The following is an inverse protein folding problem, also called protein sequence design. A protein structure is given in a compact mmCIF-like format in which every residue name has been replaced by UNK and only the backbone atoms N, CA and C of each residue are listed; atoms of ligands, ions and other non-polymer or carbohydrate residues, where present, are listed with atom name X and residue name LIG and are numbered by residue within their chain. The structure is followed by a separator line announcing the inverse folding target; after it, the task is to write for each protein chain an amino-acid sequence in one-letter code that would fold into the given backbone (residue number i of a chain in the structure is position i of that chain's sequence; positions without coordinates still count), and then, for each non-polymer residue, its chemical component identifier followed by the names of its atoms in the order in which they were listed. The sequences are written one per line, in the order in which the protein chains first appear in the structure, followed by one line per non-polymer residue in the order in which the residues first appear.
data_IF_304250431712
#
_entry.id   IF_304250431712
#
_cell.length_a   1.000
_cell.length_b   1.000
_cell.length_c   1.000
_cell.angle_alpha   90.00
_cell.angle_beta   90.00
_cell.angle_gamma   90.00
#
_symmetry.space_group_name_H-M   'P 1'
#
loop_
_entity.id
_entity.type
_entity.pdbx_description
1 polymer ?
#
# COMPACT_ATOMS: atom_id res chain seq x y z
N UNK A 1 1.65 58.71 -5.49
CA UNK A 1 1.02 57.61 -4.85
C UNK A 1 1.88 56.12 -5.87
N UNK A 2 2.43 55.62 -5.33
CA UNK A 2 3.45 54.79 -6.26
C UNK A 2 2.42 53.32 -5.75
N UNK A 3 2.08 52.64 -6.67
CA UNK A 3 1.60 51.18 -6.46
C UNK A 3 2.46 50.31 -6.69
N UNK A 4 3.12 49.87 -5.56
CA UNK A 4 3.66 48.68 -5.98
C UNK A 4 3.02 47.82 -6.50
N UNK A 5 3.35 46.94 -7.21
CA UNK A 5 3.41 45.36 -7.78
C UNK A 5 3.53 43.98 -6.56
N UNK A 6 3.08 43.89 -6.02
CA UNK A 6 3.58 42.31 -5.50
C UNK A 6 3.35 41.81 -6.51
N UNK A 7 4.59 41.40 -6.88
CA UNK A 7 4.46 40.00 -7.85
C UNK A 7 4.65 38.95 -6.98
N UNK A 8 3.31 38.07 -7.18
CA UNK A 8 3.13 36.83 -7.18
C UNK A 8 4.34 35.58 -7.68
N UNK A 9 4.62 35.20 -6.54
CA UNK A 9 6.04 34.25 -6.73
C UNK A 9 5.26 33.21 -7.41
N UNK A 10 6.27 33.05 -8.86
CA UNK A 10 5.92 31.84 -9.74
C UNK A 10 6.29 29.95 -9.55
N UNK A 11 6.09 30.20 -8.40
CA UNK A 11 7.00 29.04 -7.84
C UNK A 11 6.01 27.46 -8.14
N UNK A 12 4.65 27.84 -8.08
CA UNK A 12 4.00 26.40 -8.45
C UNK A 12 3.92 26.26 -9.83
N UNK A 13 3.86 26.89 -10.66
CA UNK A 13 4.04 26.53 -11.86
C UNK A 13 5.00 25.59 -12.90
N UNK A 14 5.79 25.82 -12.44
CA UNK A 14 7.30 24.35 -12.40
C UNK A 14 7.14 23.42 -11.97
N UNK A 15 6.56 22.98 -11.04
CA UNK A 15 6.55 21.52 -10.28
C UNK A 15 5.47 20.84 -10.98
N UNK A 16 4.90 21.00 -11.95
CA UNK A 16 3.72 20.00 -12.74
C UNK A 16 4.53 19.67 -14.06
N UNK A 17 5.84 19.84 -13.85
CA UNK A 17 6.21 19.00 -15.58
C UNK A 17 7.81 18.36 -15.14
N UNK A 18 8.05 18.55 -13.54
CA UNK A 18 8.99 17.97 -13.00
C UNK A 18 9.06 16.13 -12.75
N UNK A 19 9.69 15.68 -13.79
CA UNK A 19 9.88 14.32 -13.55
C UNK A 19 9.47 13.83 -11.95
N UNK A 20 9.71 12.48 -11.87
CA UNK A 20 9.27 11.53 -10.66
C UNK A 20 10.40 11.36 -9.73
N UNK A 21 11.30 11.62 -10.55
CA UNK A 21 12.97 11.63 -9.74
C UNK A 21 13.30 12.19 -8.52
N UNK A 22 12.41 13.42 -7.89
CA UNK A 22 12.98 14.74 -7.28
C UNK A 22 13.97 15.21 -7.08
N UNK A 23 14.26 15.56 -8.20
CA UNK A 23 15.76 16.20 -8.33
C UNK A 23 15.50 17.76 -8.77
N UNK A 24 15.49 18.73 -8.25
CA UNK A 24 15.36 19.90 -7.96
C UNK A 24 15.60 20.86 -9.25
N UNK A 25 16.89 20.78 -10.28
CA UNK A 25 17.48 20.54 -10.84
C UNK A 25 18.32 19.35 -11.48
N UNK A 26 18.10 19.70 -13.05
CA UNK A 26 18.15 19.06 -14.02
C UNK A 26 20.28 18.96 -14.05
N UNK A 27 20.76 17.95 -13.76
CA UNK A 27 22.09 17.55 -13.69
C UNK A 27 22.42 16.33 -14.52
N UNK A 28 23.49 16.35 -15.78
CA UNK A 28 23.93 15.30 -16.43
C UNK A 28 25.10 14.27 -15.44
N UNK A 29 24.87 13.76 -15.38
CA UNK A 29 26.29 12.85 -14.49
C UNK A 29 26.48 11.32 -14.94
N UNK A 30 27.52 10.58 -14.90
CA UNK A 30 28.04 9.90 -14.99
C UNK A 30 27.29 8.56 -14.51
N UNK A 31 26.99 7.22 -14.57
CA UNK A 31 26.32 6.47 -13.59
C UNK A 31 27.69 6.08 -12.59
N UNK A 32 28.61 6.24 -12.96
CA UNK A 32 29.89 5.65 -11.59
C UNK A 32 29.95 7.04 -10.76
N UNK A 33 29.47 8.43 -10.91
CA UNK A 33 29.32 9.54 -9.89
C UNK A 33 28.18 9.20 -8.89
N UNK A 34 26.87 8.23 -9.57
CA UNK A 34 25.97 8.33 -8.74
C UNK A 34 26.75 7.50 -7.58
N UNK A 35 26.38 7.89 -6.27
CA UNK A 35 26.34 7.18 -4.96
C UNK A 35 25.55 6.12 -5.29
N UNK A 36 26.33 4.60 -4.82
CA UNK A 36 24.91 3.53 -4.62
C UNK A 36 25.22 3.36 -2.61
N UNK A 37 24.57 4.15 -2.19
CA UNK A 37 24.31 4.36 -1.11
C UNK A 37 23.03 3.44 -0.68
N UNK A 38 23.36 2.58 -0.65
CA UNK A 38 22.03 1.51 -0.07
C UNK A 38 20.94 2.32 0.91
N UNK A 39 19.98 2.70 0.49
CA UNK A 39 18.97 3.50 0.79
C UNK A 39 18.37 2.51 1.89
N UNK A 40 18.90 2.94 3.29
CA UNK A 40 18.57 1.93 4.48
C UNK A 40 16.81 1.73 4.66
N UNK A 41 16.29 0.66 4.50
CA UNK A 41 14.94 0.38 4.87
C UNK A 41 14.46 0.52 6.00
N UNK A 42 14.07 0.66 6.58
CA UNK A 42 13.27 0.68 7.92
C UNK A 42 11.78 -0.73 7.39
N UNK A 43 12.30 -1.52 8.75
CA UNK A 43 10.73 -2.32 8.95
C UNK A 43 9.61 -1.64 9.49
N UNK A 44 8.43 -2.55 9.05
CA UNK A 44 6.71 -2.03 9.24
C UNK A 44 6.81 -2.53 10.65
N UNK A 45 7.44 -3.55 11.27
CA UNK A 45 6.98 -4.44 12.05
C UNK A 45 6.39 -5.45 12.03
N UNK A 46 5.90 -5.69 10.33
CA UNK A 46 5.30 -7.04 9.95
C UNK A 46 6.66 -7.58 9.42
N UNK A 47 6.87 -8.73 9.54
CA UNK A 47 7.63 -9.50 8.39
C UNK A 47 7.09 -10.02 7.06
N UNK A 48 5.56 -10.26 7.44
CA UNK A 48 4.98 -10.66 6.36
C UNK A 48 4.25 -9.53 5.14
N UNK A 49 4.78 -7.77 5.72
CA UNK A 49 4.46 -6.93 4.91
C UNK A 49 5.86 -6.40 4.38
N UNK A 50 6.76 -6.64 5.23
CA UNK A 50 7.99 -6.61 4.59
C UNK A 50 8.81 -7.31 3.40
N UNK A 51 8.14 -8.32 3.52
CA UNK A 51 8.56 -9.45 2.65
C UNK A 51 7.67 -8.84 0.96
N UNK A 52 6.67 -8.45 1.52
CA UNK A 52 5.86 -8.15 0.08
C UNK A 52 6.57 -6.70 -0.30
N UNK A 53 7.46 -5.82 0.35
CA UNK A 53 7.57 -4.43 0.12
C UNK A 53 9.35 -4.75 -0.49
N UNK A 54 9.75 -5.68 -0.44
CA UNK A 54 11.59 -6.54 -0.95
C UNK A 54 12.34 -5.86 0.49
N UNK A 55 11.76 -6.26 1.53
CA UNK A 55 12.91 -5.64 2.86
C UNK A 55 12.33 -4.81 3.66
N UNK A 56 11.13 -4.60 3.31
CA UNK A 56 10.79 -3.03 4.08
C UNK A 56 10.32 -1.75 3.36
N UNK A 57 10.18 -0.79 4.48
CA UNK A 57 10.05 0.53 4.09
C UNK A 57 11.52 1.33 3.21
N UNK A 58 11.21 1.79 2.14
CA UNK A 58 12.03 2.18 1.79
C UNK A 58 11.67 4.15 1.80
N UNK A 59 12.86 4.97 2.28
CA UNK A 59 12.62 6.43 2.29
C UNK A 59 12.21 7.17 1.07
N UNK A 60 11.60 7.97 1.06
CA UNK A 60 10.85 8.51 -0.23
C UNK A 60 10.01 7.73 -1.47
N UNK A 61 9.63 6.50 -0.96
CA UNK A 61 9.10 5.93 -1.59
C UNK A 61 7.20 6.29 -2.13
N UNK A 62 7.13 5.76 -2.47
CA UNK A 62 5.49 5.87 -3.01
C UNK A 62 4.84 4.58 -3.01
N UNK A 63 4.05 4.10 -1.68
CA UNK A 63 2.89 2.97 -2.09
C UNK A 63 1.85 3.34 -2.35
N UNK A 64 1.39 1.89 -2.75
CA UNK A 64 -0.41 1.49 -2.65
C UNK A 64 -0.79 0.91 -2.35
N UNK A 65 -1.73 0.75 -1.39
CA UNK A 65 -2.01 -0.69 -0.83
C UNK A 65 -3.55 -0.37 -1.42
N UNK A 66 -4.18 -1.13 -2.19
CA UNK A 66 -5.76 -1.44 -3.01
C UNK A 66 -5.89 -2.82 -1.70
N UNK A 67 -7.59 -2.62 -2.22
CA UNK A 67 -8.16 -4.09 -1.25
C UNK A 67 -9.88 -3.34 -1.66
N UNK A 68 -10.30 -4.33 -1.36
CA UNK A 68 -11.62 -4.44 -1.35
C UNK A 68 -11.98 -3.84 0.29
N UNK A 69 -13.06 -2.88 -0.02
CA UNK A 69 -13.83 -2.66 1.53
C UNK A 69 -13.91 -3.50 2.40
N UNK A 70 -13.75 -3.45 3.95
CA UNK A 70 -13.48 -4.47 4.70
C UNK A 70 -12.59 -5.80 4.28
N UNK A 71 -11.17 -5.20 3.83
CA UNK A 71 -10.74 -6.54 3.83
C UNK A 71 -8.97 -5.98 4.80
N UNK A 72 -9.36 -4.88 5.68
CA UNK A 72 -8.68 -4.62 6.17
C UNK A 72 -7.04 -3.28 6.37
N UNK A 73 -7.20 -2.74 5.44
CA UNK A 73 -6.15 -1.75 4.71
C UNK A 73 -5.96 -0.81 6.08
N UNK A 74 -7.09 -0.05 6.23
CA UNK A 74 -6.93 0.88 7.04
C UNK A 74 -6.18 0.44 8.38
N UNK A 75 -6.70 -0.72 9.25
CA UNK A 75 -6.57 -1.61 10.18
C UNK A 75 -4.58 -1.86 10.16
N UNK A 76 -4.55 -2.47 9.05
CA UNK A 76 -3.10 -3.18 8.71
C UNK A 76 -2.26 -2.00 8.98
N UNK A 77 -2.61 -0.81 8.31
CA UNK A 77 -1.60 0.70 8.80
C UNK A 77 -2.00 1.51 9.83
N UNK A 78 -3.28 0.62 10.35
CA UNK A 78 -3.13 1.73 11.62
C UNK A 78 -2.21 0.75 12.91
N UNK A 79 -1.98 -0.25 12.35
CA UNK A 79 -0.83 -0.81 13.48
C UNK A 79 0.36 -0.97 13.17
N UNK A 80 0.41 -0.61 12.14
CA UNK A 80 2.13 -0.02 11.76
C UNK A 80 2.80 1.22 12.18
N UNK A 81 1.59 1.82 11.58
CA UNK A 81 2.18 3.34 12.05
C UNK A 81 2.08 3.75 13.39
N UNK A 82 0.94 2.85 14.54
CA UNK A 82 1.37 2.96 15.61
C UNK A 82 2.65 1.92 16.10
N UNK A 83 2.90 1.32 15.53
CA UNK A 83 3.77 0.76 16.10
C UNK A 83 5.37 1.53 15.41
N UNK A 84 5.39 2.22 14.18
CA UNK A 84 6.27 2.83 13.34
C UNK A 84 6.76 4.68 14.96
N UNK A 85 5.44 5.24 15.01
CA UNK A 85 5.77 6.05 15.91
C UNK A 85 6.30 6.06 17.17
N UNK A 86 6.47 4.86 17.31
CA UNK A 86 7.34 4.93 19.04
C UNK A 86 8.47 5.68 18.73
N UNK A 87 9.61 5.20 17.45
CA UNK A 87 10.62 5.52 17.23
C UNK A 87 10.88 6.60 16.28
N UNK A 88 9.64 6.81 15.51
CA UNK A 88 10.00 8.09 13.98
C UNK A 88 8.57 9.22 14.18
N UNK A 89 8.43 9.68 13.48
CA UNK A 89 7.65 11.01 13.29
C UNK A 89 7.37 10.43 12.23
N UNK A 90 5.88 9.66 12.50
CA UNK A 90 4.77 9.33 11.61
C UNK A 90 3.49 10.10 11.86
N UNK A 91 2.70 10.33 10.95
CA UNK A 91 1.78 11.09 9.82
C UNK A 91 0.54 10.18 9.67
N UNK A 92 -1.13 9.79 10.17
CA UNK A 92 -1.77 9.16 9.39
C UNK A 92 -2.95 10.66 9.00
N UNK A 93 -3.26 10.50 7.93
CA UNK A 93 -3.64 11.24 7.65
C UNK A 93 -4.84 10.51 6.85
N UNK A 94 -6.52 10.81 7.68
CA UNK A 94 -8.06 10.61 7.08
C UNK A 94 -8.82 11.22 6.21
N UNK A 95 -9.33 10.97 5.06
CA UNK A 95 -10.15 11.84 4.52
C UNK A 95 -11.56 11.08 4.33
N UNK A 96 -11.85 10.00 4.76
CA UNK A 96 -13.08 9.43 5.08
C UNK A 96 -13.55 8.86 6.75
N UNK A 97 -12.71 8.44 7.42
CA UNK A 97 -13.12 8.50 8.93
C UNK A 97 -12.87 9.66 9.68
N UNK A 98 -13.52 10.45 10.96
CA UNK A 98 -13.23 10.99 11.84
C UNK A 98 -12.26 10.55 12.05
N UNK A 99 -11.35 11.82 12.90
CA UNK A 99 -10.16 11.21 13.82
C UNK A 99 -10.79 10.42 15.07
N UNK A 100 -12.30 10.57 15.66
CA UNK A 100 -12.52 9.93 17.05
C UNK A 100 -12.83 8.28 16.45
N UNK A 101 -13.34 8.39 15.11
CA UNK A 101 -13.34 6.98 14.69
C UNK A 101 -12.37 5.67 14.72
N UNK A 102 -11.34 6.84 14.56
CA UNK A 102 -9.90 6.29 13.79
C UNK A 102 -9.49 5.87 15.56
N UNK A 103 -9.45 6.78 16.61
CA UNK A 103 -9.02 7.21 18.04
C UNK A 103 -9.61 5.63 18.33
N UNK A 104 -11.29 5.09 18.39
CA UNK A 104 -12.02 4.51 19.01
C UNK A 104 -11.29 3.15 18.17
N UNK A 105 -11.26 2.75 16.99
CA UNK A 105 -10.42 1.50 16.18
C UNK A 105 -9.33 1.09 17.07
N UNK A 106 -8.53 2.34 16.67
CA UNK A 106 -6.83 2.31 18.04
C UNK A 106 -6.96 1.41 19.37
N UNK A 107 -7.86 1.84 19.81
CA UNK A 107 -8.43 1.60 21.27
C UNK A 107 -8.77 0.09 21.42
N UNK A 108 -9.95 -0.55 20.39
CA UNK A 108 -10.29 -1.25 20.56
C UNK A 108 -9.08 -2.61 20.20
N UNK A 109 -8.10 -2.04 19.28
CA UNK A 109 -6.85 -3.11 18.56
C UNK A 109 -5.63 -2.78 19.75
N UNK A 110 -6.08 -1.99 21.20
CA UNK A 110 -4.72 -2.20 22.05
C UNK A 110 -3.74 -1.80 21.31
N UNK A 111 -3.73 -0.69 20.79
CA UNK A 111 -3.01 0.13 19.70
C UNK A 111 -2.46 1.22 21.25
N UNK A 112 -0.93 1.37 21.03
CA UNK A 112 0.06 2.30 21.28
C UNK A 112 -0.39 3.76 20.60
N UNK A 113 -0.86 4.71 21.06
CA UNK A 113 -1.66 5.81 20.59
C UNK A 113 -0.96 7.23 20.40
N UNK A 114 0.01 6.89 21.89
CA UNK A 114 0.36 8.43 22.22
C UNK A 114 1.06 9.41 21.54
N UNK A 115 1.83 8.79 20.58
CA UNK A 115 3.17 9.62 19.54
C UNK A 115 2.45 9.23 17.76
N UNK A 116 1.65 8.85 17.66
CA UNK A 116 1.10 8.80 16.20
C UNK A 116 0.29 10.23 16.06
N UNK A 117 0.78 11.09 14.85
CA UNK A 117 0.25 12.70 14.88
C UNK A 117 -0.97 11.51 13.91
N UNK A 118 -1.95 12.69 13.93
CA UNK A 118 -3.44 12.27 12.96
C UNK A 118 -3.70 13.43 12.73
N UNK A 119 -4.31 13.49 11.15
CA UNK A 119 -4.39 15.00 10.00
C UNK A 119 -5.64 14.05 9.88
N UNK A 120 -6.92 15.08 9.76
CA UNK A 120 -8.76 14.87 8.93
C UNK A 120 -8.61 16.19 7.83
N UNK A 121 -7.70 15.71 6.72
CA UNK A 121 -7.86 16.82 5.46
C UNK A 121 -7.61 15.84 3.91
N UNK A 122 -8.23 16.99 3.54
CA UNK A 122 -8.96 16.06 1.78
C UNK A 122 -7.90 16.97 0.59
N UNK A 123 -7.56 18.09 1.20
CA UNK A 123 -6.29 19.09 0.29
C UNK A 123 -4.89 18.54 0.78
N UNK A 124 -4.35 17.59 -0.81
CA UNK A 124 -3.07 17.68 -0.90
C UNK A 124 -2.52 18.31 -0.46
N UNK A 125 -2.71 19.66 -0.84
CA UNK A 125 -1.66 21.27 -0.78
C UNK A 125 -1.51 20.95 0.97
N UNK A 126 -2.80 20.96 1.67
CA UNK A 126 -2.78 21.38 2.78
C UNK A 126 -2.12 20.10 3.96
N UNK A 127 -2.12 19.12 3.24
CA UNK A 127 -1.47 17.79 3.63
C UNK A 127 0.09 18.00 3.96
N UNK A 128 -0.05 18.33 2.72
CA UNK A 128 2.10 18.55 2.66
C UNK A 128 2.50 19.92 2.91
N UNK A 129 1.70 20.68 3.08
CA UNK A 129 2.00 22.01 3.64
C UNK A 129 2.55 21.43 5.21
N UNK A 130 1.44 21.32 6.18
CA UNK A 130 1.54 20.71 7.43
C UNK A 130 2.32 19.86 7.77
N UNK A 131 2.80 18.77 6.83
CA UNK A 131 3.91 17.74 6.83
C UNK A 131 5.26 18.27 6.93
N UNK A 132 5.50 18.98 6.09
CA UNK A 132 6.70 20.16 5.92
C UNK A 132 6.51 21.36 7.04
N UNK A 133 6.12 20.97 8.23
CA UNK A 133 6.42 21.37 9.42
C UNK A 133 6.29 20.96 10.90
N UNK A 134 5.89 19.69 10.54
CA UNK A 134 5.98 18.25 11.24
C UNK A 134 7.26 17.47 10.64
N UNK A 135 7.48 17.60 9.56
CA UNK A 135 8.89 16.79 8.92
C UNK A 135 8.64 14.96 9.30
N UNK A 136 7.67 14.26 9.12
CA UNK A 136 7.53 13.11 8.90
C UNK A 136 8.31 12.38 8.55
N UNK A 137 9.07 10.92 8.92
CA UNK A 137 9.29 10.08 8.36
C UNK A 137 8.48 9.31 7.40
N UNK A 138 7.83 8.50 7.72
CA UNK A 138 6.09 8.07 6.80
C UNK A 138 4.89 9.02 7.06
N UNK A 139 4.40 8.91 6.08
CA UNK A 139 2.79 8.98 5.97
C UNK A 139 1.90 8.04 5.50
N UNK A 140 0.60 7.73 6.32
CA UNK A 140 -0.21 7.74 5.48
C UNK A 140 -1.43 8.25 4.86
N UNK A 141 -1.87 8.45 3.83
CA UNK A 141 -2.99 8.83 3.49
C UNK A 141 -4.42 7.70 2.91
N UNK A 142 -5.34 7.96 3.42
CA UNK A 142 -6.60 7.00 3.79
C UNK A 142 -8.41 7.44 3.82
N UNK A 143 -8.17 7.66 2.65
CA UNK A 143 -8.03 7.08 1.17
C UNK A 143 -7.53 7.79 -0.20
N UNK A 144 -7.09 7.86 -1.03
CA UNK A 144 -6.60 8.44 -1.93
C UNK A 144 -7.63 8.90 -2.77
N UNK A 145 -8.46 8.35 -2.82
CA UNK A 145 -9.66 8.56 -3.36
C UNK A 145 -10.43 9.53 -3.14
N UNK A 146 -10.08 9.82 -1.67
CA UNK A 146 -11.61 11.28 -1.33
C UNK A 146 -10.56 12.62 -1.60
N UNK A 147 -9.03 12.52 -1.63
CA UNK A 147 -8.46 13.57 -2.09
C UNK A 147 -8.26 14.30 -3.18
N UNK A 148 -8.02 15.47 -2.99
CA UNK A 148 -8.20 16.51 -4.05
C UNK A 148 -6.57 17.94 -4.22
N UNK A 149 -6.95 18.30 -5.24
CA UNK A 149 -5.82 19.48 -5.73
C UNK A 149 -6.80 19.96 -6.28
N UNK A 150 -6.37 22.05 -5.65
CA UNK A 150 -7.26 22.91 -5.77
C UNK A 150 -7.33 23.17 -7.37
N UNK A 151 -6.20 23.08 -8.31
CA UNK A 151 -5.93 23.27 -9.22
C UNK A 151 -6.97 22.28 -10.44
N UNK A 152 -7.09 21.08 -10.00
CA UNK A 152 -8.17 20.14 -10.60
C UNK A 152 -9.35 20.63 -10.79
N UNK A 153 -10.40 20.73 -12.13
CA UNK A 153 -11.30 20.95 -11.58
C UNK A 153 -12.81 19.88 -11.69
N UNK A 154 -11.78 18.27 -11.63
CA UNK A 154 -13.02 17.33 -11.39
C UNK A 154 -12.95 17.08 -9.99
N UNK A 155 -14.13 16.29 -9.99
CA UNK A 155 -14.88 15.71 -7.64
C UNK A 155 -13.49 15.00 -7.90
N UNK A 156 -13.33 14.71 -6.61
CA UNK A 156 -12.79 13.76 -5.83
C UNK A 156 -13.05 12.54 -5.97
N UNK A 157 -12.54 11.94 -6.26
CA UNK A 157 -12.83 10.18 -6.76
C UNK A 157 -12.58 10.06 -8.08
N UNK A 158 -12.65 10.97 -8.66
CA UNK A 158 -12.57 10.65 -10.58
C UNK A 158 -10.71 10.41 -10.88
N UNK A 159 -10.85 9.93 -11.54
CA UNK A 159 -9.64 9.19 -12.09
C UNK A 159 -8.63 10.05 -12.50
N UNK A 160 -8.69 11.38 -12.85
CA UNK A 160 -8.04 12.56 -13.20
C UNK A 160 -7.66 13.23 -11.78
N UNK A 161 -8.31 13.37 -10.51
CA UNK A 161 -7.93 13.71 -9.05
C UNK A 161 -7.16 12.95 -8.40
N UNK A 162 -7.81 11.31 -8.76
CA UNK A 162 -6.74 10.69 -7.74
C UNK A 162 -5.48 10.42 -8.80
N UNK A 163 -5.20 10.27 -10.09
CA UNK A 163 -3.94 10.16 -10.74
C UNK A 163 -3.18 11.37 -10.55
N UNK A 164 -3.96 12.79 -10.39
CA UNK A 164 -3.27 13.62 -10.40
C UNK A 164 -2.39 13.82 -8.42
N UNK A 165 -3.30 14.01 -7.69
CA UNK A 165 -3.15 13.78 -6.19
C UNK A 165 -1.70 12.69 -5.83
N UNK A 166 -2.00 11.42 -6.35
CA UNK A 166 -1.20 10.47 -6.53
C UNK A 166 0.20 10.89 -6.76
N UNK A 167 0.57 11.13 -8.15
CA UNK A 167 1.27 11.72 -8.64
C UNK A 167 2.34 13.04 -8.52
N UNK A 168 1.57 13.91 -7.08
CA UNK A 168 1.79 15.34 -6.11
C UNK A 168 2.90 14.64 -5.24
N UNK A 169 1.86 13.63 -4.73
CA UNK A 169 2.38 12.91 -3.43
C UNK A 169 3.59 12.02 -3.27
N UNK A 170 3.91 11.15 -4.72
CA UNK A 170 4.73 10.99 -5.37
C UNK A 170 5.96 12.01 -5.47
N UNK A 171 5.93 12.91 -6.21
CA UNK A 171 7.06 13.77 -6.07
C UNK A 171 7.16 14.78 -4.94
N UNK A 172 6.22 14.80 -3.79
CA UNK A 172 6.80 15.21 -2.40
C UNK A 172 7.50 13.87 -1.74
N UNK A 173 6.73 12.93 -2.24
CA UNK A 173 8.13 11.65 -0.85
C UNK A 173 9.57 11.94 -1.38
N UNK A 174 9.43 11.56 -2.93
CA UNK A 174 10.77 11.88 -3.40
C UNK A 174 11.63 13.20 -3.09
N UNK A 175 11.26 13.84 -2.99
CA UNK A 175 11.53 15.64 -2.93
C UNK A 175 11.90 15.91 -1.28
N UNK A 176 11.24 14.91 -0.60
CA UNK A 176 11.23 15.28 1.21
C UNK A 176 11.92 13.61 1.79
N UNK A 177 12.19 13.08 0.78
CA UNK A 177 12.66 11.61 1.22
C UNK A 177 12.06 10.93 2.55
N UNK A 178 10.46 11.26 2.14
CA UNK A 178 9.38 10.74 3.26
C UNK A 178 8.64 9.90 2.68
N UNK A 179 8.57 8.58 3.03
CA UNK A 179 7.62 7.36 2.49
C UNK A 179 6.05 7.68 2.62
N UNK A 180 5.30 7.26 1.69
CA UNK A 180 3.94 7.62 1.75
C UNK A 180 3.08 6.76 1.47
N UNK A 181 2.78 6.01 2.09
CA UNK A 181 1.73 4.83 1.55
C UNK A 181 0.28 5.61 1.35
N UNK A 182 -0.26 5.21 0.60
CA UNK A 182 -1.75 5.30 0.21
C UNK A 182 -2.75 4.35 0.00
N UNK A 183 -4.00 4.57 0.64
CA UNK A 183 -5.16 3.62 0.85
C UNK A 183 -5.66 3.70 -0.37
N UNK A 184 -5.86 2.81 -1.63
CA UNK A 184 -6.94 2.56 -2.50
C UNK A 184 -7.82 1.53 -2.69
N UNK A 185 -9.10 1.64 -3.06
CA UNK A 185 -10.28 1.29 -2.96
C UNK A 185 -10.27 0.47 -4.32
N UNK A 186 -10.49 -0.94 -4.38
CA UNK A 186 -10.82 -1.87 -5.58
C UNK A 186 -12.19 -1.96 -6.02
N UNK A 187 -12.21 -1.95 -7.50
CA UNK A 187 -14.11 -2.06 -7.72
C UNK A 187 -14.20 -3.60 -7.52
N UNK A 188 -15.68 -4.24 -7.84
CA UNK A 188 -16.06 -5.57 -7.61
C UNK A 188 -15.11 -6.23 -8.88
N UNK A 189 -15.18 -5.56 -9.87
CA UNK A 189 -14.33 -6.58 -10.81
C UNK A 189 -12.66 -6.85 -10.37
N UNK A 190 -12.13 -6.77 -8.89
CA UNK A 190 -10.51 -6.70 -8.73
C UNK A 190 -10.08 -5.48 -9.32
N UNK A 191 -10.61 -4.81 -10.34
CA UNK A 191 -9.62 -4.35 -10.78
C UNK A 191 -9.61 -2.49 -10.04
N UNK A 192 -8.31 -2.20 -9.41
CA UNK A 192 -8.17 -1.31 -9.18
C UNK A 192 -9.08 -0.23 -9.50
N UNK A 193 -10.56 0.84 -9.44
CA UNK A 193 -10.64 2.26 -10.06
C UNK A 193 -9.39 3.13 -9.54
N UNK A 194 -8.41 3.01 -10.21
CA UNK A 194 -7.34 3.65 -10.21
C UNK A 194 -5.58 3.05 -10.75
N UNK A 195 -5.43 1.88 -10.47
CA UNK A 195 -4.07 1.23 -10.34
C UNK A 195 -3.20 1.41 -11.40
N UNK A 196 -4.33 0.85 -12.82
CA UNK A 196 -3.58 1.14 -13.77
C UNK A 196 -2.78 2.22 -14.64
N UNK A 197 -3.75 3.10 -13.94
CA UNK A 197 -3.68 4.80 -13.93
C UNK A 197 -2.36 5.07 -12.75
N UNK A 198 -2.69 4.89 -11.95
CA UNK A 198 -1.40 4.90 -11.10
C UNK A 198 0.19 4.06 -10.87
N UNK A 199 -0.04 3.15 -11.62
CA UNK A 199 1.26 2.33 -11.62
C UNK A 199 2.27 2.73 -11.93
N UNK A 200 2.42 3.91 -13.00
CA UNK A 200 3.21 4.58 -13.33
C UNK A 200 3.41 5.74 -12.65
N UNK A 201 3.25 6.61 -11.57
CA UNK A 201 3.41 6.97 -10.96
C UNK A 201 3.93 6.45 -9.56
N UNK A 202 3.67 5.52 -9.24
CA UNK A 202 4.26 4.90 -7.67
C UNK A 202 5.50 4.07 -7.97
N UNK A 203 6.11 3.76 -7.07
CA UNK A 203 7.14 2.86 -6.99
C UNK A 203 6.74 1.42 -6.49
N UNK A 204 5.79 1.37 -5.81
CA UNK A 204 4.74 0.05 -5.33
C UNK A 204 3.38 -0.10 -4.99
N UNK A 205 2.76 -1.58 -5.76
CA UNK A 205 1.55 -1.26 -5.68
C UNK A 205 1.74 -2.58 -5.04
N UNK A 206 0.73 -2.88 -4.17
CA UNK A 206 0.36 -4.25 -3.40
C UNK A 206 -1.26 -4.24 -3.22
N UNK A 207 -1.70 -5.67 -3.48
CA UNK A 207 -3.10 -5.72 -2.95
C UNK A 207 -3.48 -6.19 -1.70
N UNK A 208 -4.30 -6.09 -1.33
CA UNK A 208 -4.61 -6.38 0.04
C UNK A 208 -6.19 -7.46 -0.17
N UNK A 209 -6.64 -9.03 -0.29
CA UNK A 209 -7.26 -9.63 -0.61
C UNK A 209 -7.77 -10.79 0.58
N UNK A 210 -8.91 -11.22 0.19
CA UNK A 210 -9.54 -12.24 1.18
C UNK A 210 -11.31 -11.73 1.49
N UNK A 211 -11.72 -13.25 1.49
CA UNK A 211 -13.52 -12.88 1.68
C UNK A 211 -13.67 -12.40 2.54
N UNK A 212 -15.47 -11.84 2.69
CA UNK A 212 -15.75 -11.55 3.94
C UNK A 212 -15.60 -12.12 5.49
N UNK A 213 -15.94 -13.75 4.54
CA UNK A 213 -16.12 -14.66 5.86
C UNK A 213 -15.05 -15.91 6.21
N UNK A 214 -13.50 -15.38 5.13
CA UNK A 214 -12.51 -16.03 5.27
C UNK A 214 -11.57 -15.00 6.69
N UNK A 215 -11.66 -16.32 7.72
CA UNK A 215 -10.17 -15.44 8.84
C UNK A 215 -8.83 -14.55 7.80
N UNK A 216 -8.54 -15.43 6.58
CA UNK A 216 -7.14 -15.10 6.20
C UNK A 216 -7.31 -14.01 5.27
N UNK A 217 -6.34 -13.19 4.85
CA UNK A 217 -5.81 -12.19 4.47
C UNK A 217 -4.19 -12.04 3.31
N UNK A 218 -4.40 -12.12 2.34
CA UNK A 218 -3.06 -12.36 1.81
C UNK A 218 -2.90 -10.65 0.91
N UNK A 219 -1.46 -10.63 1.14
CA UNK A 219 -0.60 -9.26 0.41
C UNK A 219 -0.07 -9.64 -0.31
N UNK A 220 -0.34 -9.40 -1.97
CA UNK A 220 0.20 -9.60 -2.48
C UNK A 220 1.29 -8.01 -3.75
N UNK A 221 2.26 -8.33 -4.25
CA UNK A 221 2.86 -6.73 -4.97
C UNK A 221 2.48 -7.52 -6.53
N UNK A 222 2.19 -6.42 -6.98
CA UNK A 222 1.65 -6.19 -8.23
C UNK A 222 2.58 -5.66 -9.02
N UNK A 223 3.48 -4.18 -8.32
CA UNK A 223 4.85 -3.44 -8.95
C UNK A 223 5.63 -3.54 -7.36
N UNK A 224 6.64 -3.73 -7.88
CA UNK A 224 7.98 -3.18 -6.78
C UNK A 224 9.42 -2.86 -7.87
N UNK A 225 9.63 -1.76 -7.31
CA UNK A 225 10.61 -1.05 -8.00
C UNK A 225 11.93 -1.14 -6.86
N UNK A 226 11.55 -2.09 -5.96
CA UNK A 226 12.20 -1.84 -4.91
C UNK A 226 12.95 -3.31 -4.46
N UNK A 227 12.31 -4.49 -5.07
CA UNK A 227 12.32 -6.05 -4.63
C UNK A 227 11.29 -6.61 -5.93
N UNK A 228 11.20 -7.26 -5.57
CA UNK A 228 10.61 -8.85 -6.07
C UNK A 228 8.91 -8.69 -6.49
N UNK A 229 8.41 -8.60 -7.36
CA UNK A 229 7.08 -8.98 -7.77
C UNK A 229 6.60 -10.32 -7.50
N UNK A 230 5.28 -10.29 -7.01
CA UNK A 230 4.48 -11.53 -6.93
C UNK A 230 5.00 -12.51 -5.69
N UNK A 231 5.55 -11.27 -4.68
CA UNK A 231 5.68 -12.14 -3.41
C UNK A 231 4.07 -12.01 -2.41
N UNK A 232 3.99 -13.03 -1.97
CA UNK A 232 3.03 -13.42 -0.79
C UNK A 232 3.15 -13.04 0.66
N UNK A 233 2.48 -12.26 1.05
CA UNK A 233 2.22 -12.15 2.64
C UNK A 233 1.06 -12.52 3.14
N UNK A 234 0.90 -12.95 3.91
CA UNK A 234 -0.38 -13.78 4.99
C UNK A 234 -0.61 -13.52 6.26
N UNK A 235 -1.70 -13.03 6.47
CA UNK A 235 -1.95 -12.67 7.59
C UNK A 235 -3.71 -13.33 8.02
N UNK A 236 -3.46 -13.29 9.22
CA UNK A 236 -4.66 -13.82 10.03
C UNK A 236 -5.69 -12.83 10.16
N UNK A 237 -6.85 -12.33 10.50
CA UNK A 237 -7.67 -11.90 10.72
C UNK A 237 -8.04 -11.72 12.04
N UNK A 238 -7.74 -11.20 13.20
CA UNK A 238 -8.37 -11.54 14.63
C UNK A 238 -8.98 -10.11 15.30
N UNK A 239 -9.60 -10.31 16.15
CA UNK A 239 -10.69 -9.42 17.13
C UNK A 239 -9.31 -8.30 17.31
N UNK A 240 -7.69 -8.63 17.59
CA UNK A 240 -7.17 -7.26 17.48
C UNK A 240 -6.01 -7.06 16.26
N UNK A 241 -7.22 -7.09 15.32
CA UNK A 241 -6.29 -6.70 14.00
C UNK A 241 -6.00 -7.98 13.58
N UNK A 242 -4.71 -7.37 12.33
CA UNK A 242 -3.99 -8.42 11.54
C UNK A 242 -2.42 -9.13 12.34
N UNK A 243 -2.65 -10.51 12.38
CA UNK A 243 -1.55 -10.90 12.49
C UNK A 243 -0.85 -11.74 11.42
N UNK A 244 0.22 -11.60 11.86
CA UNK A 244 1.09 -12.49 10.86
C UNK A 244 0.67 -13.92 10.92
N UNK A 245 0.87 -14.89 10.04
CA UNK A 245 0.45 -16.10 10.13
C UNK A 245 1.95 -16.78 9.88
N UNK A 246 1.97 -17.89 10.75
CA UNK A 246 3.79 -18.22 11.05
C UNK A 246 4.07 -19.36 10.48
N UNK A 247 2.97 -20.21 9.74
CA UNK A 247 3.28 -21.42 8.81
C UNK A 247 1.64 -21.44 7.62
N UNK A 248 1.36 -20.04 6.73
CA UNK A 248 0.80 -20.45 5.05
C UNK A 248 0.30 -21.57 5.08
N UNK A 249 1.33 -22.51 4.97
CA UNK A 249 0.91 -23.90 3.87
C UNK A 249 -0.13 -24.31 5.13
N UNK A 250 -0.09 -24.36 6.15
CA UNK A 250 -1.02 -25.12 7.30
C UNK A 250 -2.46 -24.59 6.69
N UNK A 251 -2.51 -23.03 5.84
CA UNK A 251 -3.95 -22.92 5.29
C UNK A 251 -4.14 -23.65 4.37
N UNK A 252 -3.44 -24.27 3.56
CA UNK A 252 -3.58 -24.91 2.60
C UNK A 252 -3.88 -26.32 2.22
N UNK A 253 -3.66 -26.67 3.07
CA UNK A 253 -3.39 -27.93 3.43
C UNK A 253 -4.64 -28.41 4.35
N UNK A 254 -5.39 -29.81 4.12
CA UNK A 254 -6.64 -30.38 5.23
C UNK A 254 -6.11 -30.98 6.10
N UNK A 255 -6.32 -30.50 7.15
CA UNK A 255 -6.12 -30.91 8.51
C UNK A 255 -6.66 -32.48 9.08
N UNK A 256 -7.16 -33.44 8.37
CA UNK A 256 -7.13 -34.57 8.40
C UNK A 256 -6.21 -35.68 8.36
N UNK A 257 -5.77 -36.23 9.50
CA UNK A 257 -5.40 -37.66 9.45
C UNK A 257 -5.07 -38.57 8.55
N UNK A 258 -6.47 -38.78 7.97
CA UNK A 258 -6.60 -39.74 6.87
C UNK A 258 -6.41 -39.26 5.19
N UNK A 259 -5.50 -40.37 4.29
CA UNK A 259 -5.32 -39.83 3.49
C UNK A 259 -6.48 -40.17 2.50
N UNK A 260 -6.96 -38.61 1.85
CA UNK A 260 -8.46 -39.15 1.01
C UNK A 260 -8.09 -39.53 -0.20
N UNK A 261 -8.74 -40.79 -0.97
CA UNK A 261 -7.92 -40.85 -2.43
C UNK A 261 -8.20 -40.01 -3.01
N UNK A 262 -7.44 -39.62 -4.29
CA UNK A 262 -7.47 -38.33 -5.23
C UNK A 262 -7.33 -37.02 -4.36
N UNK A 263 -6.62 -36.98 -3.35
CA UNK A 263 -5.78 -35.99 -2.52
C UNK A 263 -4.32 -36.05 -2.84
N UNK A 264 -3.60 -34.93 -3.33
CA UNK A 264 -2.27 -35.34 -3.51
C UNK A 264 -1.70 -33.91 -2.75
N UNK A 265 -0.15 -33.44 -2.53
CA UNK A 265 0.56 -32.35 -1.62
C UNK A 265 1.36 -32.21 -2.45
N UNK A 266 1.26 -30.95 -3.05
CA UNK A 266 2.67 -29.89 -4.81
C UNK A 266 2.84 -28.66 -3.61
N UNK A 267 4.07 -29.05 -4.02
CA UNK A 267 4.99 -27.50 -3.58
C UNK A 267 4.75 -26.04 -4.87
N UNK A 268 3.81 -24.91 -4.50
CA UNK A 268 3.84 -23.82 -5.70
C UNK A 268 4.44 -22.90 -4.77
N UNK A 269 4.96 -22.24 -6.01
CA UNK A 269 6.12 -20.95 -5.37
C UNK A 269 5.24 -19.71 -5.87
N UNK A 270 5.33 -19.50 -5.02
CA UNK A 270 4.54 -17.60 -5.01
C UNK A 270 5.94 -16.38 -4.70
N UNK A 271 6.81 -16.11 -5.53
CA UNK A 271 7.62 -15.26 -5.15
C UNK A 271 8.55 -16.12 -5.19
N UNK A 272 9.24 -15.78 -3.83
CA UNK A 272 10.66 -16.31 -3.13
C UNK A 272 9.95 -17.07 -2.25
N UNK A 273 8.69 -17.69 -1.58
CA UNK A 273 7.51 -18.47 -1.31
C UNK A 273 7.49 -19.82 -1.67
N UNK A 274 8.13 -21.08 -1.00
CA UNK A 274 7.22 -22.13 -1.57
C UNK A 274 6.14 -22.12 -0.32
N UNK A 275 4.80 -22.78 -0.96
CA UNK A 275 4.19 -23.54 -0.16
C UNK A 275 3.49 -24.44 -0.02
N UNK A 276 2.97 -25.30 0.69
CA UNK A 276 2.52 -26.60 0.13
C UNK A 276 1.18 -26.51 0.27
N UNK A 277 0.61 -27.24 -0.89
CA UNK A 277 -0.56 -26.76 -1.52
C UNK A 277 -1.46 -28.31 -1.40
N UNK A 278 -2.68 -28.46 -1.00
CA UNK A 278 -3.42 -29.66 -1.31
C UNK A 278 -4.31 -29.60 -2.65
N UNK A 279 -4.02 -30.34 -3.48
CA UNK A 279 -4.66 -30.64 -4.66
C UNK A 279 -5.35 -31.88 -5.04
N UNK A 280 -6.99 -31.46 -4.74
CA UNK A 280 -7.88 -32.61 -4.74
C UNK A 280 -8.35 -32.78 -6.70
N UNK A 281 -8.84 -34.19 -6.57
CA UNK A 281 -8.98 -34.10 -7.89
C UNK A 281 -10.40 -35.51 -7.57
N UNK A 282 -11.31 -35.17 -8.39
CA UNK A 282 -12.70 -36.25 -8.08
C UNK A 282 -13.12 -36.78 -9.51
N UNK A 283 -12.83 -38.31 -9.57
CA UNK A 283 -12.55 -38.95 -10.85
C UNK A 283 -13.70 -39.35 -10.71
N UNK A 284 -14.79 -39.79 -12.05
CA UNK A 284 -15.94 -40.66 -11.89
C UNK A 284 -15.64 -41.27 -13.36
N UNK A 285 -16.80 -42.33 -13.36
CA UNK A 285 -16.49 -43.01 -14.77
C UNK A 285 -17.83 -42.37 -16.35
N UNK A 286 -17.21 -41.61 -16.55
CA UNK A 286 -17.81 -41.18 -18.37
C UNK A 286 -17.96 -41.68 -18.83
N UNK A 287 -19.84 -41.96 -19.39
CA UNK A 287 -20.09 -42.56 -20.72
C UNK A 287 -20.08 -42.45 -22.28
N UNK A 288 -19.04 -40.75 -22.06
CA UNK A 288 -19.12 -39.90 -23.29
C UNK A 288 -17.91 -40.51 -23.59
N UNK A 289 -17.63 -40.54 -25.15
CA UNK A 289 -16.71 -40.52 -26.01
C UNK A 289 -15.45 -39.95 -25.71
N UNK A 290 -15.92 -38.55 -25.21
CA UNK A 290 -14.62 -37.85 -24.89
C UNK A 290 -14.81 -37.42 -23.89
N UNK A 291 -14.36 -38.26 -22.78
CA UNK A 291 -14.62 -37.54 -20.96
C UNK A 291 -14.31 -35.74 -21.03
N UNK A 292 -14.79 -35.17 -20.40
CA UNK A 292 -14.72 -33.70 -19.33
C UNK A 292 -13.48 -33.82 -18.16
N UNK A 293 -12.57 -33.18 -18.52
CA UNK A 293 -12.21 -32.29 -17.93
C UNK A 293 -12.42 -31.18 -17.45
N UNK A 294 -12.79 -30.89 -15.78
CA UNK A 294 -13.28 -29.11 -15.25
C UNK A 294 -12.27 -29.28 -14.29
N UNK A 295 -11.36 -28.16 -14.26
CA UNK A 295 -10.39 -27.60 -13.40
C UNK A 295 -11.22 -26.12 -13.09
#
# INVERSE_FOLDING_TARGET
SEVRLISASNSTKNDRFSGYAGETRAKIQTLSEISLQETPRFTSGFKELDRVLGGGIVPGSAILIGGHPGAGKSTLLLQVMCGLAKNMTALYVTGEESLQQVAMRANRLNLPTDKLNMLSETSVEQICNLADQLKPQIIVVDSIQVMHLSDIQSSPGSVAQVRECASFLTRYAKTRQVAIIMVGHVTKDGTLAGPKVLEHAIDCSLLLEGEADSRFRTLRSHKNRFGAVNELGVFGMTEQGLREVKNPSAIFLSRGDEQTPGSSVMVLWEGTRPLLVEIQALVDHSMLANPRRVA
#
